data_IF_248968144011
#
_entry.id   IF_248968144011
#
_cell.length_a   1.000
_cell.length_b   1.000
_cell.length_c   1.000
_cell.angle_alpha   90.00
_cell.angle_beta   90.00
_cell.angle_gamma   90.00
#
_symmetry.space_group_name_H-M   'P 1'
#
loop_
_entity.id
_entity.type
_entity.pdbx_description
1 polymer ?
#
# COMPACT_ATOMS: atom_id res chain seq x y z
N UNK A 1 -5.68 -68.05 -29.42
CA UNK A 1 -4.25 -67.08 -30.00
C UNK A 1 -4.61 -66.25 -28.55
N UNK A 2 -3.51 -65.69 -28.41
CA UNK A 2 -2.94 -65.54 -26.54
C UNK A 2 -3.29 -63.71 -26.59
N UNK A 3 -4.64 -63.60 -25.60
CA UNK A 3 -5.23 -62.46 -25.19
C UNK A 3 -4.02 -61.48 -24.32
N UNK A 4 -3.00 -62.43 -23.25
CA UNK A 4 -2.04 -62.27 -22.28
C UNK A 4 -0.98 -61.26 -23.69
N UNK A 5 -0.50 -62.32 -24.59
CA UNK A 5 0.53 -61.67 -25.41
C UNK A 5 -0.11 -60.43 -26.24
N UNK A 6 -0.93 -60.00 -26.22
CA UNK A 6 -2.05 -58.81 -27.20
C UNK A 6 -1.94 -57.71 -25.66
N UNK A 7 -1.54 -57.97 -24.60
CA UNK A 7 -1.70 -57.31 -23.41
C UNK A 7 -0.35 -56.47 -23.05
N UNK A 8 0.49 -57.58 -23.06
CA UNK A 8 1.93 -57.33 -22.92
C UNK A 8 2.31 -56.33 -23.78
N UNK A 9 2.27 -56.99 -24.76
CA UNK A 9 2.38 -56.11 -26.10
C UNK A 9 2.02 -54.38 -26.68
N UNK A 10 0.48 -53.60 -26.07
CA UNK A 10 -0.11 -52.90 -25.47
C UNK A 10 0.86 -52.44 -24.39
N UNK A 11 1.33 -53.14 -23.53
CA UNK A 11 1.98 -52.10 -22.22
C UNK A 11 3.24 -51.88 -22.41
N UNK A 12 3.65 -52.37 -23.47
CA UNK A 12 5.24 -52.11 -23.98
C UNK A 12 5.31 -50.94 -24.77
N UNK A 13 4.48 -51.44 -25.65
CA UNK A 13 3.70 -49.56 -26.64
C UNK A 13 3.50 -48.68 -25.78
N UNK A 14 2.69 -48.79 -24.47
CA UNK A 14 2.09 -47.43 -24.04
C UNK A 14 3.38 -47.27 -23.46
N UNK A 15 4.33 -48.06 -22.83
CA UNK A 15 5.53 -47.65 -22.05
C UNK A 15 6.29 -46.82 -22.94
N UNK A 16 6.58 -47.53 -23.92
CA UNK A 16 7.72 -46.59 -25.17
C UNK A 16 7.10 -45.16 -25.78
N UNK A 17 5.87 -45.15 -25.56
CA UNK A 17 5.06 -44.15 -26.35
C UNK A 17 5.76 -42.94 -24.79
N UNK A 18 5.18 -43.35 -23.41
CA UNK A 18 4.88 -42.62 -22.44
C UNK A 18 6.78 -42.10 -22.23
N UNK A 19 8.27 -43.30 -22.29
CA UNK A 19 9.11 -42.27 -22.57
C UNK A 19 9.07 -41.90 -23.51
N UNK A 20 8.84 -41.66 -25.12
CA UNK A 20 8.78 -40.86 -25.89
C UNK A 20 8.17 -39.40 -25.68
N UNK A 21 7.41 -38.97 -24.72
CA UNK A 21 6.77 -38.13 -24.67
C UNK A 21 7.87 -37.25 -23.42
N UNK A 22 7.92 -38.44 -22.36
CA UNK A 22 8.89 -38.08 -21.38
C UNK A 22 10.23 -37.16 -21.95
N UNK A 23 10.89 -37.81 -22.76
CA UNK A 23 11.93 -37.43 -23.45
C UNK A 23 12.09 -36.21 -24.28
N UNK A 24 10.82 -36.23 -25.10
CA UNK A 24 10.44 -35.37 -26.33
C UNK A 24 10.20 -34.20 -25.59
N UNK A 25 9.75 -33.99 -24.39
CA UNK A 25 9.16 -32.73 -23.33
C UNK A 25 10.12 -31.84 -24.51
N UNK A 26 11.64 -32.04 -23.31
CA UNK A 26 12.68 -30.58 -23.29
C UNK A 26 13.17 -29.88 -25.01
N UNK A 27 12.52 -31.00 -25.48
CA UNK A 27 13.29 -30.70 -27.48
C UNK A 27 12.23 -29.98 -28.10
N UNK A 28 10.96 -29.90 -27.57
CA UNK A 28 10.03 -29.43 -28.65
C UNK A 28 9.77 -28.16 -28.08
N UNK A 29 10.05 -27.76 -26.44
CA UNK A 29 9.99 -26.62 -25.97
C UNK A 29 11.31 -25.92 -26.33
N UNK A 30 12.00 -26.12 -26.37
CA UNK A 30 13.41 -25.54 -26.97
C UNK A 30 13.41 -25.02 -28.17
N UNK A 31 12.15 -25.87 -28.63
CA UNK A 31 12.61 -25.26 -30.46
C UNK A 31 11.71 -24.18 -30.89
N UNK A 32 10.22 -24.21 -29.93
CA UNK A 32 9.37 -23.27 -29.92
C UNK A 32 9.73 -21.96 -29.53
N UNK A 33 10.76 -22.49 -28.15
CA UNK A 33 10.97 -21.37 -27.60
C UNK A 33 11.92 -20.41 -28.61
N UNK A 34 12.71 -21.16 -29.83
CA UNK A 34 13.45 -20.54 -30.80
C UNK A 34 12.41 -20.01 -31.99
N UNK A 35 11.85 -19.97 -32.17
CA UNK A 35 10.90 -19.92 -33.06
C UNK A 35 10.06 -18.41 -32.45
N UNK A 36 9.71 -18.30 -31.89
CA UNK A 36 9.40 -16.85 -30.83
C UNK A 36 10.38 -16.25 -30.53
N UNK A 37 11.68 -16.35 -30.25
CA UNK A 37 12.86 -15.87 -30.04
C UNK A 37 12.85 -15.14 -31.84
N UNK A 38 12.67 -15.10 -32.77
CA UNK A 38 12.93 -15.00 -34.22
C UNK A 38 12.49 -13.93 -34.66
N UNK A 39 11.43 -12.75 -33.77
CA UNK A 39 10.57 -11.72 -34.61
C UNK A 39 11.08 -10.49 -33.59
N UNK A 40 12.69 -10.57 -32.68
CA UNK A 40 13.28 -9.19 -32.31
C UNK A 40 14.61 -9.33 -31.92
N UNK A 41 15.45 -9.14 -32.42
CA UNK A 41 17.05 -9.35 -32.46
C UNK A 41 17.17 -9.02 -31.16
N UNK A 42 18.16 -9.91 -30.45
CA UNK A 42 19.36 -9.56 -29.75
C UNK A 42 20.47 -9.64 -30.88
N UNK A 43 20.86 -8.10 -30.40
CA UNK A 43 22.47 -7.77 -30.64
C UNK A 43 22.89 -6.73 -30.45
N UNK A 44 23.42 -6.15 -28.67
CA UNK A 44 24.34 -6.02 -28.31
C UNK A 44 24.25 -5.95 -26.60
N UNK A 45 25.16 -6.54 -25.90
CA UNK A 45 25.67 -6.81 -24.76
C UNK A 45 26.53 -5.58 -24.52
N UNK A 46 26.22 -4.72 -24.48
CA UNK A 46 26.82 -3.23 -24.19
C UNK A 46 26.65 -2.81 -22.80
N UNK A 47 27.21 -3.67 -21.85
CA UNK A 47 28.06 -3.13 -20.72
C UNK A 47 28.20 -1.59 -20.53
N UNK A 48 26.96 -0.95 -19.64
CA UNK A 48 27.09 0.31 -18.92
C UNK A 48 26.52 1.21 -20.03
N UNK A 49 25.41 1.76 -19.91
CA UNK A 49 24.42 2.75 -20.10
C UNK A 49 23.67 2.77 -18.96
N UNK A 50 23.81 3.94 -18.35
CA UNK A 50 22.89 5.14 -17.58
C UNK A 50 21.78 5.88 -18.56
N UNK A 51 21.36 5.39 -19.62
CA UNK A 51 20.09 5.89 -19.85
C UNK A 51 18.64 5.97 -19.25
N UNK A 52 18.39 7.30 -18.80
CA UNK A 52 17.32 7.16 -18.08
C UNK A 52 16.47 7.80 -19.32
N UNK A 53 15.19 6.56 -19.57
CA UNK A 53 14.34 6.49 -20.23
C UNK A 53 13.38 7.04 -19.63
N UNK A 54 13.62 8.46 -20.28
CA UNK A 54 12.41 9.24 -19.99
C UNK A 54 10.54 9.03 -20.48
N UNK A 55 10.31 7.88 -20.06
CA UNK A 55 9.22 7.59 -20.69
C UNK A 55 8.14 7.11 -19.20
N UNK A 56 7.36 8.14 -18.34
CA UNK A 56 6.82 7.35 -16.87
C UNK A 56 6.39 6.06 -17.40
N UNK A 57 7.19 5.00 -17.16
CA UNK A 57 6.88 3.63 -16.34
C UNK A 57 5.74 3.83 -15.38
N UNK A 58 4.60 3.24 -15.77
CA UNK A 58 3.19 3.94 -14.79
C UNK A 58 3.78 2.90 -13.42
N UNK A 59 4.05 3.18 -12.22
CA UNK A 59 4.66 2.95 -11.07
C UNK A 59 3.24 2.00 -10.59
N UNK A 60 3.92 0.74 -11.41
CA UNK A 60 2.63 -0.61 -10.84
C UNK A 60 3.34 -0.16 -8.93
N UNK A 61 1.83 -0.25 -8.25
CA UNK A 61 1.88 -0.13 -6.65
C UNK A 61 2.34 -1.72 -6.14
N UNK A 62 2.83 -0.95 -5.51
CA UNK A 62 3.68 -2.24 -4.87
C UNK A 62 4.28 -2.08 -3.00
N UNK A 63 5.02 -3.11 -2.02
CA UNK A 63 4.68 -2.68 -0.82
C UNK A 63 5.78 -0.82 -0.56
N UNK A 64 6.20 -0.98 -1.29
CA UNK A 64 7.87 0.27 -1.09
C UNK A 64 6.64 1.61 -1.59
N UNK A 65 5.63 1.36 -2.21
CA UNK A 65 4.78 3.02 -2.94
C UNK A 65 5.22 4.13 -2.07
N UNK A 66 5.25 3.96 -0.66
CA UNK A 66 5.45 5.39 0.42
C UNK A 66 6.68 5.31 0.37
N UNK A 67 7.09 4.80 0.29
CA UNK A 67 9.00 5.35 0.37
C UNK A 67 9.26 5.76 -0.78
N UNK A 68 8.84 5.55 -2.24
CA UNK A 68 9.40 5.55 -3.02
C UNK A 68 8.35 7.05 -3.54
N UNK A 69 7.67 7.84 -2.95
CA UNK A 69 6.77 8.94 -3.24
C UNK A 69 7.75 9.92 -2.81
N UNK A 70 7.65 11.08 -3.93
CA UNK A 70 8.10 12.56 -3.83
C UNK A 70 7.09 12.96 -3.11
N UNK A 71 7.39 14.35 -2.60
CA UNK A 71 6.62 15.24 -1.96
C UNK A 71 5.10 15.93 -2.99
N UNK A 72 5.82 16.00 -4.29
CA UNK A 72 4.93 16.59 -5.44
C UNK A 72 4.27 15.68 -6.03
N UNK A 73 4.04 14.13 -5.52
CA UNK A 73 3.48 13.04 -6.62
C UNK A 73 2.35 12.26 -6.18
N UNK A 74 2.16 13.24 -4.36
CA UNK A 74 1.07 12.10 -3.63
C UNK A 74 0.29 12.35 -4.50
N UNK A 75 -0.63 13.55 -5.01
CA UNK A 75 -1.76 13.86 -5.64
C UNK A 75 -2.22 13.03 -6.73
N UNK A 76 -1.24 13.07 -7.65
CA UNK A 76 -0.98 11.57 -9.04
C UNK A 76 -1.31 10.75 -8.53
N UNK A 77 -0.11 9.92 -7.32
CA UNK A 77 -0.18 8.79 -6.94
C UNK A 77 -1.83 7.93 -6.42
N UNK A 78 -2.09 8.79 -5.19
CA UNK A 78 -3.53 8.89 -5.18
C UNK A 78 -4.39 8.64 -6.14
N UNK A 79 -4.92 9.45 -7.20
CA UNK A 79 -5.80 9.72 -7.74
C UNK A 79 -5.51 8.40 -9.11
N UNK A 80 -4.06 8.03 -9.31
CA UNK A 80 -4.05 7.74 -10.99
C UNK A 80 -3.55 6.20 -10.54
N UNK A 81 -3.24 5.87 -9.49
CA UNK A 81 -2.41 4.54 -8.56
C UNK A 81 -3.66 3.88 -7.77
N UNK A 82 -3.80 4.77 -6.71
CA UNK A 82 -4.55 4.09 -5.69
C UNK A 82 -5.91 3.68 -6.12
N UNK A 83 -6.85 4.99 -6.26
CA UNK A 83 -8.40 4.85 -6.47
C UNK A 83 -8.60 4.12 -7.70
N UNK A 84 -8.09 4.14 -8.61
CA UNK A 84 -8.65 3.27 -9.74
C UNK A 84 -8.85 1.56 -9.45
N UNK A 85 -8.14 1.39 -8.43
CA UNK A 85 -8.50 0.15 -8.12
C UNK A 85 -9.89 -0.37 -7.30
N UNK A 86 -9.99 0.55 -6.85
CA UNK A 86 -11.12 1.21 -5.65
C UNK A 86 -12.21 1.53 -6.59
N UNK A 87 -12.67 1.15 -7.98
CA UNK A 87 -13.95 1.41 -8.46
C UNK A 87 -15.24 1.57 -8.17
N UNK A 88 -15.16 0.01 -7.46
CA UNK A 88 -16.25 -0.55 -6.36
C UNK A 88 -17.17 0.07 -5.79
N UNK A 89 -15.80 0.86 -4.64
CA UNK A 89 -16.18 1.32 -3.46
C UNK A 89 -16.36 2.87 -3.88
N UNK A 90 -15.61 3.28 -4.64
CA UNK A 90 -15.88 4.81 -4.86
C UNK A 90 -17.41 4.72 -5.87
N UNK A 91 -17.71 4.33 -7.04
CA UNK A 91 -19.15 4.20 -6.96
C UNK A 91 -20.02 4.03 -6.00
N UNK A 92 -20.09 3.46 -5.41
CA UNK A 92 -21.50 3.40 -4.26
C UNK A 92 -21.04 5.03 -3.60
N UNK A 93 -20.02 5.81 -3.45
CA UNK A 93 -20.18 6.89 -3.02
C UNK A 93 -20.47 8.36 -3.56
N UNK A 94 -20.93 8.78 -2.84
CA UNK A 94 -21.34 10.59 -3.59
C UNK A 94 -20.63 11.19 -4.02
N UNK A 95 -20.36 12.17 -5.04
CA UNK A 95 -19.29 12.69 -5.56
C UNK A 95 -18.24 13.57 -4.34
N UNK A 96 -19.33 14.33 -3.50
CA UNK A 96 -18.63 14.51 -2.07
C UNK A 96 -17.90 13.60 -1.57
N UNK A 97 -18.68 12.99 -1.06
CA UNK A 97 -17.47 11.78 0.13
C UNK A 97 -16.73 10.73 -1.10
N UNK A 98 -16.78 11.00 -2.66
CA UNK A 98 -15.13 10.50 -3.07
C UNK A 98 -14.21 11.68 -2.72
N UNK A 99 -14.81 12.66 -3.04
CA UNK A 99 -13.51 13.83 -2.82
C UNK A 99 -13.18 13.81 -1.21
N UNK A 100 -13.81 13.61 -0.41
CA UNK A 100 -13.56 13.56 1.28
C UNK A 100 -12.58 12.13 1.34
N UNK A 101 -12.43 10.65 0.52
CA UNK A 101 -11.36 9.73 0.45
C UNK A 101 -10.35 10.31 -0.03
N UNK A 102 -10.48 11.03 -1.05
CA UNK A 102 -9.28 11.24 -1.85
C UNK A 102 -8.96 12.53 -0.94
N UNK A 103 -8.92 13.60 -0.36
CA UNK A 103 -8.60 14.11 0.62
C UNK A 103 -7.62 13.46 2.02
N UNK A 104 -8.87 12.67 2.65
CA UNK A 104 -8.05 12.04 3.50
C UNK A 104 -7.19 10.49 3.29
N UNK A 105 -7.15 10.12 2.30
CA UNK A 105 -5.93 9.36 1.75
C UNK A 105 -4.66 10.12 1.23
N UNK A 106 -5.06 11.31 0.68
CA UNK A 106 -3.60 12.16 0.54
C UNK A 106 -3.15 12.88 1.85
N UNK A 107 -4.18 13.00 2.71
CA UNK A 107 -3.57 13.45 4.20
C UNK A 107 -2.77 12.59 4.66
N UNK A 108 -2.97 11.16 4.98
CA UNK A 108 -2.49 10.43 5.66
C UNK A 108 -1.04 9.48 5.22
N UNK A 109 -1.69 9.33 3.56
CA UNK A 109 -0.18 9.15 2.95
C UNK A 109 0.66 10.41 2.54
N UNK A 110 0.93 11.45 2.48
CA UNK A 110 1.62 13.00 2.05
C UNK A 110 1.98 12.91 3.84
N UNK A 111 0.96 12.91 4.90
CA UNK A 111 1.93 12.49 6.12
C UNK A 111 2.73 11.59 6.54
N UNK A 112 2.75 10.67 6.64
CA UNK A 112 3.73 9.46 6.30
C UNK A 112 5.11 9.50 5.44
N UNK A 113 4.69 10.14 4.32
CA UNK A 113 5.81 10.03 3.07
C UNK A 113 6.80 11.20 3.84
N UNK A 114 6.07 12.49 4.41
CA UNK A 114 6.48 13.30 4.60
C UNK A 114 7.39 13.42 6.32
N UNK A 115 6.83 12.79 7.00
CA UNK A 115 6.83 12.71 8.35
C UNK A 115 7.29 11.85 9.32
N UNK A 116 6.77 10.72 8.70
CA UNK A 116 7.44 9.66 8.68
C UNK A 116 9.12 8.93 8.76
N UNK A 117 9.20 7.59 9.56
CA UNK A 117 10.69 7.00 9.21
C UNK A 117 10.58 6.20 8.41
N UNK A 118 11.46 6.03 7.52
CA UNK A 118 11.27 5.55 6.03
C UNK A 118 11.02 3.75 6.29
N UNK A 119 11.25 3.54 7.41
CA UNK A 119 10.22 1.57 8.58
C UNK A 119 8.38 2.11 8.35
N UNK A 120 7.75 3.46 8.69
CA UNK A 120 6.71 4.03 8.89
C UNK A 120 5.81 4.13 7.80
N UNK A 121 6.42 4.38 6.61
CA UNK A 121 6.29 4.53 5.39
C UNK A 121 5.46 3.91 4.68
N UNK A 122 4.53 2.84 5.90
CA UNK A 122 3.68 1.66 4.43
C UNK A 122 2.25 1.99 4.60
N UNK A 123 1.78 1.19 3.71
CA UNK A 123 0.30 1.26 3.81
C UNK A 123 -0.46 0.13 5.38
N UNK A 124 0.03 -0.49 5.76
CA UNK A 124 -0.34 -1.12 6.65
C UNK A 124 -0.22 0.63 8.37
N UNK A 125 0.74 1.58 7.91
CA UNK A 125 0.33 2.61 8.81
C UNK A 125 -0.58 3.64 8.53
N UNK A 126 -1.03 3.07 7.53
CA UNK A 126 -2.41 4.39 6.61
C UNK A 126 -3.18 3.27 7.12
N UNK A 127 -3.26 2.11 7.54
CA UNK A 127 -4.88 1.46 8.07
C UNK A 127 -4.70 1.83 9.64
N UNK A 128 -3.54 2.25 10.39
CA UNK A 128 -3.60 2.27 12.03
C UNK A 128 -3.93 3.69 12.19
N UNK A 129 -3.62 4.65 11.19
CA UNK A 129 -3.98 6.34 11.39
C UNK A 129 -5.61 6.13 11.10
N UNK A 130 -5.91 5.69 10.28
CA UNK A 130 -7.44 5.33 10.31
C UNK A 130 -8.74 4.71 11.03
N UNK A 131 -7.75 3.72 12.46
CA UNK A 131 -8.14 2.98 13.21
C UNK A 131 -8.59 4.42 14.27
N UNK A 132 -7.89 5.58 14.44
CA UNK A 132 -7.59 6.25 15.61
C UNK A 132 -8.48 7.10 14.94
N UNK A 133 -9.01 7.38 13.66
CA UNK A 133 -9.61 8.78 13.16
C UNK A 133 -11.06 8.48 13.31
N UNK A 134 -11.64 9.57 14.12
CA UNK A 134 -13.37 9.62 14.74
C UNK A 134 -13.92 10.35 13.45
N UNK A 135 -15.10 10.02 13.36
CA UNK A 135 -16.10 9.91 12.24
C UNK A 135 -16.90 11.59 12.60
N UNK A 136 -18.07 11.67 12.84
CA UNK A 136 -18.33 12.44 13.65
C UNK A 136 -18.07 13.29 14.57
N UNK A 137 -17.91 14.59 14.75
CA UNK A 137 -17.52 14.83 16.23
C UNK A 137 -17.89 15.88 16.49
N UNK A 138 -18.26 16.10 18.02
CA UNK A 138 -18.99 17.25 18.34
C UNK A 138 -18.29 18.33 18.56
N UNK A 139 -18.73 19.53 18.34
CA UNK A 139 -18.18 21.06 18.45
C UNK A 139 -17.05 21.21 18.86
N UNK A 140 -16.03 21.43 18.77
CA UNK A 140 -14.47 21.49 19.73
C UNK A 140 -13.65 20.42 19.94
N UNK A 141 -14.46 19.15 19.95
CA UNK A 141 -13.69 17.57 20.53
C UNK A 141 -12.48 17.54 18.92
N UNK A 142 -11.11 17.31 19.80
CA UNK A 142 -9.79 16.63 19.30
C UNK A 142 -10.23 15.02 19.15
N UNK A 143 -10.08 14.55 17.89
CA UNK A 143 -9.38 13.32 18.09
C UNK A 143 -7.79 13.01 18.56
N UNK A 144 -7.39 11.85 18.30
CA UNK A 144 -6.04 11.57 18.72
C UNK A 144 -5.16 12.14 17.00
N UNK A 145 -5.95 12.03 16.50
CA UNK A 145 -5.04 12.21 14.98
C UNK A 145 -5.31 13.86 14.58
N UNK A 146 -6.08 14.17 15.24
CA UNK A 146 -6.28 16.25 15.07
C UNK A 146 -4.72 16.43 15.92
N UNK A 147 -4.83 15.97 16.83
CA UNK A 147 -3.88 16.57 18.05
C UNK A 147 -2.34 15.50 17.38
N UNK A 148 -2.48 14.86 17.08
CA UNK A 148 -1.19 14.82 16.49
C UNK A 148 -0.29 15.42 15.20
N UNK A 149 -1.69 16.07 14.31
CA UNK A 149 -1.39 16.49 13.30
C UNK A 149 -0.84 18.29 13.55
N UNK A 150 -1.61 18.32 14.78
CA UNK A 150 -1.37 19.97 15.26
C UNK A 150 -0.31 19.84 15.87
N UNK A 151 0.43 19.15 16.72
CA UNK A 151 1.38 19.06 16.95
C UNK A 151 2.95 18.81 16.21
N UNK A 152 2.55 18.17 15.61
CA UNK A 152 3.24 18.00 13.66
C UNK A 152 3.62 19.20 13.36
N UNK A 153 2.92 20.07 13.20
CA UNK A 153 2.86 21.42 11.92
C UNK A 153 3.59 22.30 12.50
N UNK A 154 2.98 22.23 14.16
CA UNK A 154 3.60 23.10 15.29
C UNK A 154 5.19 23.06 15.64
N UNK A 155 5.55 21.84 15.51
CA UNK A 155 6.81 21.62 15.75
C UNK A 155 8.04 21.90 14.57
N UNK A 156 7.37 21.53 13.61
CA UNK A 156 8.16 21.83 12.23
C UNK A 156 8.37 22.94 11.22
N UNK A 157 6.88 24.13 11.91
CA UNK A 157 6.56 25.25 11.34
C UNK A 157 6.63 25.22 9.97
N UNK A 158 6.26 24.24 9.05
CA UNK A 158 6.19 23.95 7.76
C UNK A 158 4.56 23.45 7.74
N UNK A 159 3.64 24.04 7.00
CA UNK A 159 2.25 23.88 6.60
C UNK A 159 2.51 23.03 5.22
N UNK A 160 2.58 21.81 5.43
CA UNK A 160 2.56 20.94 3.99
C UNK A 160 1.50 20.53 4.11
N UNK A 161 1.08 20.23 2.39
CA UNK A 161 0.03 19.96 1.75
C UNK A 161 -0.85 18.89 2.23
N UNK A 162 -0.20 17.94 2.70
CA UNK A 162 -0.53 16.90 3.90
C UNK A 162 -1.78 17.61 4.70
N UNK A 163 -1.49 18.50 5.70
CA UNK A 163 -2.36 19.04 6.51
C UNK A 163 -3.48 19.58 5.83
N UNK A 164 -3.38 20.62 4.84
CA UNK A 164 -4.14 21.32 4.09
C UNK A 164 -5.19 20.24 3.68
N UNK A 165 -4.95 19.33 3.05
CA UNK A 165 -5.63 18.22 2.46
C UNK A 165 -6.68 17.54 3.64
N UNK A 166 -6.16 17.40 4.99
CA UNK A 166 -6.82 17.18 6.11
C UNK A 166 -7.45 18.09 7.02
N UNK A 167 -7.07 19.24 6.89
CA UNK A 167 -8.15 20.51 7.56
C UNK A 167 -9.18 20.47 6.25
N UNK A 168 -9.18 20.56 4.91
CA UNK A 168 -10.04 20.36 4.19
C UNK A 168 -11.24 19.41 3.83
N UNK A 169 -10.74 18.25 4.61
CA UNK A 169 -11.57 16.94 5.04
C UNK A 169 -12.30 17.07 5.74
N UNK A 170 -11.51 17.95 7.11
CA UNK A 170 -12.67 17.87 7.91
C UNK A 170 -13.99 19.18 7.98
N UNK A 171 -13.23 19.83 6.86
CA UNK A 171 -14.20 20.78 6.95
C UNK A 171 -15.52 20.85 5.98
N UNK A 172 -15.30 19.44 5.24
CA UNK A 172 -16.21 18.73 4.50
C UNK A 172 -17.83 18.44 4.88
N UNK A 173 -18.79 18.93 5.12
CA UNK A 173 -20.12 18.35 4.95
C UNK A 173 -20.77 17.15 4.40
N UNK A 174 -19.75 15.99 4.94
CA UNK A 174 -19.84 14.43 4.43
C UNK A 174 -20.08 13.55 5.70
N UNK A 175 -20.79 12.26 5.45
CA UNK A 175 -20.92 11.66 6.98
C UNK A 175 -19.00 10.92 6.38
N UNK A 176 -18.92 11.42 7.57
CA UNK A 176 -17.57 11.01 8.09
C UNK A 176 -17.17 9.75 8.56
N UNK A 177 -18.29 8.75 9.06
CA UNK A 177 -18.20 7.19 9.41
C UNK A 177 -18.09 6.26 7.85
N UNK A 178 -18.82 7.27 7.15
CA UNK A 178 -18.78 6.36 5.88
C UNK A 178 -17.60 6.72 4.97
N UNK A 179 -16.81 7.54 5.41
CA UNK A 179 -15.63 7.84 4.26
C UNK A 179 -14.71 7.22 5.20
N UNK A 180 -14.54 7.39 6.19
CA UNK A 180 -13.77 6.28 7.16
C UNK A 180 -13.55 4.76 6.57
N UNK A 181 -14.73 4.69 6.62
CA UNK A 181 -15.50 3.05 6.10
C UNK A 181 -15.24 2.75 4.90
N UNK A 182 -14.53 3.66 3.80
CA UNK A 182 -14.42 3.47 2.57
C UNK A 182 -13.20 3.06 2.31
N UNK A 183 -12.62 4.46 3.18
CA UNK A 183 -10.81 4.40 3.17
C UNK A 183 -10.42 2.97 4.00
N UNK A 184 -10.98 2.96 4.70
CA UNK A 184 -10.71 1.22 5.64
C UNK A 184 -11.11 -0.22 4.69
N UNK A 185 -12.07 0.41 3.81
CA UNK A 185 -12.30 -1.19 2.84
C UNK A 185 -11.03 -0.88 1.68
N UNK A 186 -10.85 0.36 0.84
CA UNK A 186 -9.61 0.45 0.28
C UNK A 186 -8.25 -0.06 0.65
N UNK A 187 -7.96 0.43 1.52
CA UNK A 187 -6.37 0.10 2.01
C UNK A 187 -6.30 -0.98 2.54
N UNK A 188 -7.47 -1.79 2.81
CA UNK A 188 -7.72 -3.57 3.14
C UNK A 188 -7.32 -4.48 2.24
N UNK A 189 -8.33 -3.61 0.85
CA UNK A 189 -7.93 -4.43 0.12
C UNK A 189 -6.54 -4.24 -0.43
N UNK A 190 -6.32 -3.26 -0.73
CA UNK A 190 -4.90 -3.18 -1.47
C UNK A 190 -3.95 -3.66 -0.74
N UNK A 191 -3.95 -3.46 1.18
CA UNK A 191 -3.12 -4.73 1.82
C UNK A 191 -2.99 -5.92 1.16
N UNK A 192 -4.22 -6.59 1.17
CA UNK A 192 -4.62 -7.83 0.70
C UNK A 192 -3.51 -8.34 -0.31
N UNK A 193 -3.88 -7.11 -1.30
CA UNK A 193 -3.50 -7.68 -3.03
C UNK A 193 -1.47 -7.68 -2.63
N UNK A 194 -1.21 -6.75 -1.94
CA UNK A 194 0.41 -6.42 -1.91
C UNK A 194 1.28 -7.33 -1.22
N UNK A 195 0.14 -8.25 0.09
CA UNK A 195 0.99 -8.24 0.93
C UNK A 195 0.33 -9.60 1.56
N UNK A 196 -0.12 -10.31 0.10
CA UNK A 196 -0.25 -11.64 0.05
C UNK A 196 -0.76 -12.44 1.37
N UNK A 197 -1.43 -13.39 1.56
CA UNK A 197 -1.86 -14.32 2.73
C UNK A 197 -1.06 -13.96 3.74
N UNK A 198 0.22 -12.98 4.26
CA UNK A 198 0.92 -12.53 5.88
C UNK A 198 -0.25 -12.08 6.57
N UNK A 199 -0.75 -11.49 5.29
CA UNK A 199 -1.95 -10.48 6.83
C UNK A 199 -2.88 -11.09 7.00
N UNK A 200 -2.91 -12.90 7.15
CA UNK A 200 -3.94 -13.62 7.70
C UNK A 200 -3.43 -14.17 9.09
N UNK A 201 -2.58 -13.32 9.61
CA UNK A 201 -1.95 -13.54 11.09
C UNK A 201 -2.68 -12.08 11.65
N UNK A 202 -3.23 -12.50 12.59
CA UNK A 202 -3.94 -10.86 13.42
C UNK A 202 -2.53 -10.22 13.91
N UNK A 203 -2.90 -9.16 13.97
CA UNK A 203 -2.23 -7.84 14.52
C UNK A 203 -0.99 -7.88 15.48
N UNK A 204 0.00 -8.89 14.49
CA UNK A 204 1.25 -8.28 15.40
C UNK A 204 2.18 -7.60 14.15
N UNK A 205 1.63 -6.95 13.09
CA UNK A 205 2.42 -5.74 12.77
C UNK A 205 2.81 -4.95 13.80
N UNK A 206 2.90 -5.11 15.02
CA UNK A 206 3.22 -4.38 15.87
C UNK A 206 4.70 -4.05 15.67
N UNK A 207 5.07 -2.86 14.29
CA UNK A 207 5.96 -2.08 14.74
C UNK A 207 6.75 -2.14 15.69
N UNK A 208 7.69 -2.69 16.23
CA UNK A 208 7.83 -2.74 17.57
C UNK A 208 7.30 -1.94 18.71
N UNK A 209 6.69 -2.34 19.29
CA UNK A 209 5.83 -1.20 19.71
C UNK A 209 6.16 0.25 20.12
N UNK A 210 7.49 0.56 20.41
CA UNK A 210 8.51 1.59 20.16
C UNK A 210 8.04 2.61 18.64
N UNK A 211 7.30 2.38 17.39
CA UNK A 211 7.01 2.67 16.04
C UNK A 211 5.70 2.62 16.03
N UNK A 212 4.50 2.03 16.84
CA UNK A 212 3.28 2.07 16.55
C UNK A 212 2.63 3.85 16.54
N UNK A 213 1.79 4.08 15.92
CA UNK A 213 1.22 5.37 15.93
C UNK A 213 0.71 4.91 17.26
N UNK A 214 -0.30 4.32 18.28
CA UNK A 214 -0.24 4.46 19.69
C UNK A 214 0.99 5.04 20.62
N UNK A 215 2.04 4.32 19.95
CA UNK A 215 3.01 5.09 21.27
C UNK A 215 3.44 6.67 21.32
N UNK A 216 3.11 6.99 19.28
CA UNK A 216 3.15 8.32 19.11
C UNK A 216 2.10 9.27 19.69
N UNK A 217 1.18 8.90 19.35
CA UNK A 217 -0.50 9.41 20.78
C UNK A 217 0.51 9.04 22.14
N UNK A 218 0.75 7.59 22.79
CA UNK A 218 0.89 8.25 24.50
C UNK A 218 2.24 9.02 24.47
N UNK A 219 3.46 9.50 23.93
CA UNK A 219 4.16 10.12 24.13
C UNK A 219 3.95 11.45 24.12
N UNK A 220 2.54 12.06 23.18
CA UNK A 220 2.52 13.28 22.90
C UNK A 220 1.30 13.70 24.08
N UNK A 221 0.64 12.63 24.27
CA UNK A 221 0.01 13.01 25.92
C UNK A 221 0.62 13.15 27.33
N UNK A 222 1.92 12.08 27.06
CA UNK A 222 2.85 12.09 28.35
C UNK A 222 3.37 13.39 28.48
N UNK A 223 3.82 14.37 27.26
CA UNK A 223 4.59 15.54 27.11
C UNK A 223 3.55 16.64 27.48
N UNK A 224 2.22 16.30 27.52
CA UNK A 224 1.16 17.13 27.76
C UNK A 224 0.75 17.92 29.57
N UNK A 225 1.56 16.51 29.92
CA UNK A 225 1.16 16.34 31.83
C UNK A 225 2.63 16.65 32.11
N UNK A 226 3.69 16.50 31.43
CA UNK A 226 5.26 17.00 32.03
C UNK A 226 5.35 18.68 32.00
N UNK A 227 4.21 19.28 31.74
CA UNK A 227 4.28 20.63 30.96
C UNK A 227 3.91 21.45 32.81
N UNK A 228 3.07 21.24 33.65
CA UNK A 228 2.39 21.38 34.76
C UNK A 228 3.43 20.96 36.35
N UNK A 229 4.77 21.07 36.05
CA UNK A 229 6.09 21.04 37.76
C UNK A 229 6.19 22.62 37.69
N UNK A 230 5.67 23.76 38.08
CA UNK A 230 5.53 24.59 38.35
C UNK A 230 6.58 24.65 39.70
N UNK A 231 7.82 24.71 39.42
CA UNK A 231 8.92 25.32 40.58
C UNK A 231 8.13 25.69 41.89
N UNK A 232 7.66 25.01 42.78
CA UNK A 232 7.10 25.48 44.13
C UNK A 232 8.20 25.95 44.81
N UNK A 233 7.91 27.64 44.38
CA UNK A 233 9.37 28.11 45.28
C UNK A 233 8.97 27.93 46.40
N UNK A 234 10.52 27.84 46.99
CA UNK A 234 10.73 27.51 48.19
C UNK A 234 10.85 28.76 48.88
N UNK A 235 10.61 28.88 50.34
CA UNK A 235 9.35 29.80 51.38
C UNK A 235 10.22 30.89 51.24
#
# INVERSE_FOLDING_TARGET
MNTWNLLLHFLIIFDLVAFGIYFGGDILFTAISKVQKKSKKDDDLDLYDFEIETAPQKRSLCVDSIRMLYSGEIDEFVEKELLPDAAETMNALSEAEKTAVSLLLKAYIGFLSEEATVDEQSFPMVKELLSYTQGSKEDGEKDAIDCLMEDTVSRTHRHREYYNNYQRYQLMQVDKERVIMACNIIINDLIGRLYRYDYRFGYDITLASEHSIAKKLSDNWQNEWEVEDYEAGDC
#
